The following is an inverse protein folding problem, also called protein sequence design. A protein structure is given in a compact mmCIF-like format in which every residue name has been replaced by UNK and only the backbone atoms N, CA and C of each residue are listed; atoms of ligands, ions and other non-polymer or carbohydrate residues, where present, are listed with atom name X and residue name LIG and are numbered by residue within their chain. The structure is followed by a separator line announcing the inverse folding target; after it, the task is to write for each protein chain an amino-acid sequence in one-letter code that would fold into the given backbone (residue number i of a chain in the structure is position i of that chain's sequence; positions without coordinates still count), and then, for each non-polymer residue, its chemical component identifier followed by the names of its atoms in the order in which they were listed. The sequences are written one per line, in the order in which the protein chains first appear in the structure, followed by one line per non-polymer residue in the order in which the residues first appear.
data_IF_005093261460
#
_entry.id   IF_005093261460
#
_cell.length_a   1.000
_cell.length_b   1.000
_cell.length_c   1.000
_cell.angle_alpha   90.00
_cell.angle_beta   90.00
_cell.angle_gamma   90.00
#
_symmetry.space_group_name_H-M   'P 1'
#
loop_
_entity.id
_entity.type
_entity.pdbx_description
1 polymer ?
#
# COMPACT_ATOMS: atom_id res chain seq x y z
N UNK A 1 12.71 -3.30 -4.19
CA UNK A 1 13.42 -2.27 -3.41
C UNK A 1 13.97 -2.98 -2.16
N UNK A 2 15.05 -3.00 -1.27
CA UNK A 2 16.18 -3.11 -0.27
C UNK A 2 14.88 -2.77 0.87
N UNK A 3 14.75 -3.23 1.79
CA UNK A 3 14.30 -3.14 3.21
C UNK A 3 14.83 -1.60 3.21
N UNK A 4 16.16 -1.57 3.84
CA UNK A 4 16.51 0.19 3.95
C UNK A 4 16.06 0.89 3.21
N UNK A 5 15.99 1.37 1.70
CA UNK A 5 15.23 1.69 0.96
C UNK A 5 13.88 1.96 1.14
N UNK A 6 12.88 0.76 1.58
CA UNK A 6 11.49 0.78 1.89
C UNK A 6 11.42 1.69 2.99
N UNK A 7 12.36 1.66 4.21
CA UNK A 7 12.13 2.30 5.35
C UNK A 7 12.41 3.68 5.51
N UNK A 8 12.64 4.01 4.45
CA UNK A 8 13.45 5.31 4.29
C UNK A 8 12.49 6.28 3.54
N UNK A 9 11.50 5.36 2.98
CA UNK A 9 10.42 6.46 1.88
C UNK A 9 9.06 7.07 3.16
N UNK A 10 8.51 7.82 2.42
CA UNK A 10 7.62 8.58 3.36
C UNK A 10 6.40 7.59 3.59
N UNK A 11 5.74 6.41 2.63
CA UNK A 11 4.87 5.79 2.38
C UNK A 11 5.38 4.52 3.58
N UNK A 12 6.60 4.29 3.93
CA UNK A 12 6.69 3.57 4.85
C UNK A 12 6.88 4.15 6.75
N UNK A 13 7.11 5.28 6.76
CA UNK A 13 7.27 6.39 7.66
C UNK A 13 5.56 6.61 8.24
N UNK A 14 4.72 6.70 7.17
CA UNK A 14 3.20 6.48 7.28
C UNK A 14 2.38 5.65 7.94
N UNK A 15 2.84 4.59 7.06
CA UNK A 15 1.99 3.34 7.12
C UNK A 15 2.47 2.86 9.00
N UNK A 16 4.02 3.07 9.74
CA UNK A 16 4.29 2.86 10.80
C UNK A 16 3.61 3.38 11.89
N UNK A 17 3.01 4.42 11.48
CA UNK A 17 2.21 5.59 11.92
C UNK A 17 1.21 5.19 12.20
N UNK A 18 0.20 5.21 10.96
CA UNK A 18 -0.84 4.67 10.54
C UNK A 18 -1.64 3.28 11.74
N UNK A 19 -0.13 1.94 11.23
CA UNK A 19 -0.73 0.74 11.47
C UNK A 19 0.66 0.02 12.04
N UNK A 20 1.39 0.68 13.63
CA UNK A 20 2.27 0.17 13.64
C UNK A 20 2.17 -1.42 13.96
N UNK A 21 1.13 -2.22 14.64
CA UNK A 21 1.23 -3.88 14.53
C UNK A 21 1.48 -4.43 13.43
N UNK A 22 1.04 -3.94 12.11
CA UNK A 22 1.41 -4.00 10.64
C UNK A 22 2.13 -4.12 9.82
N UNK A 23 3.14 -3.00 10.25
CA UNK A 23 3.94 -2.73 10.30
C UNK A 23 5.54 -3.53 9.16
N UNK A 24 5.82 -4.99 9.97
CA UNK A 24 6.73 -5.25 9.65
C UNK A 24 6.39 -6.07 8.84
N UNK A 25 5.11 -6.83 8.58
CA UNK A 25 4.54 -7.52 7.81
C UNK A 25 4.17 -6.84 6.07
N UNK A 26 4.08 -5.25 6.61
CA UNK A 26 4.09 -4.33 5.21
C UNK A 26 5.06 -4.25 4.74
N UNK A 27 6.03 -4.16 5.31
CA UNK A 27 7.64 -4.04 5.09
C UNK A 27 7.97 -5.62 4.37
N UNK A 28 7.96 -6.62 5.14
CA UNK A 28 8.28 -8.00 4.05
C UNK A 28 7.59 -7.81 2.89
N UNK A 29 6.29 -7.53 3.07
CA UNK A 29 5.26 -7.54 1.64
C UNK A 29 6.05 -6.69 0.74
N UNK A 30 6.55 -5.38 0.87
CA UNK A 30 6.67 -4.42 -0.23
C UNK A 30 8.32 -4.91 -0.33
N UNK A 31 9.12 -5.75 0.07
CA UNK A 31 10.16 -6.18 -0.18
C UNK A 31 10.11 -6.98 -1.53
N UNK A 32 9.00 -7.90 -1.51
CA UNK A 32 8.64 -9.05 -2.55
C UNK A 32 7.84 -9.06 -3.45
N UNK A 33 7.01 -7.78 -3.07
CA UNK A 33 6.26 -7.40 -4.12
C UNK A 33 6.31 -6.77 -5.41
N UNK A 34 6.37 -7.69 -6.28
CA UNK A 34 6.90 -6.78 -7.82
C UNK A 34 5.34 -6.15 -8.21
N UNK A 35 4.57 -6.87 -8.44
CA UNK A 35 3.03 -6.54 -8.65
C UNK A 35 2.32 -6.13 -7.48
N UNK A 36 1.21 -5.29 -8.32
CA UNK A 36 0.12 -4.90 -7.02
C UNK A 36 -0.54 -4.34 -7.90
N UNK A 37 -2.09 -4.67 -7.33
CA UNK A 37 -3.62 -4.21 -8.12
C UNK A 37 -4.11 -2.57 -7.14
N UNK A 38 -5.04 -1.67 -7.97
CA UNK A 38 -5.08 -0.68 -7.23
C UNK A 38 -6.72 -0.74 -7.47
N UNK A 39 -7.18 -1.12 -6.20
CA UNK A 39 -8.77 -1.58 -6.35
C UNK A 39 -9.53 -0.68 -5.60
N UNK A 40 -10.53 -0.08 -5.80
CA UNK A 40 -11.54 0.66 -5.22
C UNK A 40 -12.40 -0.47 -4.34
N UNK A 41 -12.35 0.04 -2.59
CA UNK A 41 -13.01 -0.91 -1.90
C UNK A 41 -13.23 -0.13 -0.84
N UNK A 42 -14.81 -0.61 -0.44
CA UNK A 42 -15.44 0.13 0.74
C UNK A 42 -14.57 -0.06 1.84
N UNK A 43 -14.31 0.68 2.71
CA UNK A 43 -13.68 1.13 3.81
C UNK A 43 -14.34 0.69 5.09
N UNK A 44 -15.73 0.48 4.72
CA UNK A 44 -16.71 -0.25 5.90
C UNK A 44 -17.07 0.45 6.44
N UNK A 45 -16.74 2.22 6.63
CA UNK A 45 -16.90 2.75 7.87
C UNK A 45 -18.17 3.28 7.57
N UNK A 46 -18.89 4.25 8.62
CA UNK A 46 -20.25 4.70 8.53
C UNK A 46 -20.31 5.31 7.85
N UNK A 47 -19.61 6.06 7.05
CA UNK A 47 -19.12 6.66 6.19
C UNK A 47 -19.82 6.66 4.37
N UNK A 48 -19.35 5.62 4.34
CA UNK A 48 -19.30 5.06 2.75
C UNK A 48 -18.98 5.60 1.74
N UNK A 49 -17.15 6.02 2.83
CA UNK A 49 -16.18 6.47 1.86
C UNK A 49 -15.35 5.59 1.18
N UNK A 50 -15.09 5.43 -0.33
CA UNK A 50 -14.48 4.66 -0.73
C UNK A 50 -13.40 4.66 -1.05
N UNK A 51 -11.78 3.93 -0.98
CA UNK A 51 -10.67 3.91 -0.62
C UNK A 51 -10.11 3.05 -1.71
N UNK A 52 -9.09 4.09 -2.30
CA UNK A 52 -8.32 3.27 -3.33
C UNK A 52 -7.04 2.45 -2.79
N UNK A 53 -7.06 0.77 -2.35
CA UNK A 53 -6.39 0.35 -1.82
C UNK A 53 -5.31 -0.67 -2.86
N UNK A 54 -4.00 -0.18 -2.61
CA UNK A 54 -3.02 -0.93 -2.95
C UNK A 54 -2.60 -2.23 -2.41
N UNK A 55 -3.60 -3.12 -3.25
CA UNK A 55 -3.27 -4.86 -2.79
C UNK A 55 -2.00 -5.04 -3.83
N UNK A 56 -1.11 -6.07 -2.87
CA UNK A 56 -0.04 -6.84 -3.56
C UNK A 56 -0.33 -8.23 -4.16
N UNK A 57 0.20 -8.23 -4.99
CA UNK A 57 -0.32 -9.64 -5.92
C UNK A 57 -0.36 -11.07 -5.06
N UNK A 58 0.69 -11.11 -4.54
CA UNK A 58 1.53 -11.89 -3.45
C UNK A 58 0.51 -12.14 -2.38
N UNK A 59 -0.40 -11.45 -1.90
CA UNK A 59 -1.14 -11.74 -0.80
C UNK A 59 -2.42 -10.50 -0.98
N UNK A 60 -3.39 -10.92 -1.90
CA UNK A 60 -5.00 -9.98 -1.76
C UNK A 60 -5.11 -10.17 -0.87
N UNK A 61 -5.31 -10.73 0.55
CA UNK A 61 -5.93 -9.75 2.01
C UNK A 61 -4.98 -8.71 2.68
N UNK A 62 -4.34 -8.33 2.08
CA UNK A 62 -3.73 -7.38 2.68
C UNK A 62 -3.72 -6.01 1.93
N UNK A 63 -3.68 -4.97 2.46
CA UNK A 63 -4.06 -3.41 2.24
C UNK A 63 -2.51 -2.91 2.41
N UNK A 64 -1.44 -2.83 1.23
CA UNK A 64 -0.19 -2.27 1.69
C UNK A 64 -0.21 -0.31 2.08
N UNK A 65 -1.41 -0.01 1.61
CA UNK A 65 -2.00 1.31 1.51
C UNK A 65 -3.63 1.61 1.14
N UNK A 66 -4.08 2.49 1.74
CA UNK A 66 -5.42 2.84 0.80
C UNK A 66 -5.59 4.50 0.99
N UNK A 67 -5.85 5.21 0.06
CA UNK A 67 -5.95 6.50 -0.69
C UNK A 67 -7.23 6.69 -0.94
N UNK A 68 -7.65 8.28 -0.51
CA UNK A 68 -8.82 9.01 -1.38
C UNK A 68 -8.99 8.84 -2.86
N UNK A 69 -8.05 8.64 -3.35
CA UNK A 69 -7.96 9.05 -5.09
C UNK A 69 -6.90 8.02 -5.37
N UNK A 70 -7.27 7.72 -6.36
CA UNK A 70 -6.46 6.20 -7.88
C UNK A 70 -5.03 7.20 -7.82
N UNK A 71 -5.22 8.70 -7.88
CA UNK A 71 -4.17 9.21 -8.19
C UNK A 71 -2.66 9.16 -7.16
N UNK A 72 -3.40 9.45 -5.95
CA UNK A 72 -2.42 9.33 -4.69
C UNK A 72 -2.03 7.82 -4.56
N UNK A 73 -2.69 6.89 -4.95
CA UNK A 73 -1.90 5.17 -4.88
C UNK A 73 -1.29 5.10 -6.03
N UNK A 74 -1.46 5.63 -6.86
CA UNK A 74 -0.53 5.38 -8.18
C UNK A 74 0.87 6.15 -8.05
N UNK A 75 1.01 7.54 -7.40
CA UNK A 75 1.93 7.98 -6.59
C UNK A 75 2.82 7.01 -5.65
N UNK A 76 2.36 6.35 -4.61
CA UNK A 76 2.93 5.89 -4.05
C UNK A 76 3.38 4.57 -4.60
N UNK A 77 2.83 3.51 -5.34
CA UNK A 77 3.02 2.73 -6.30
C UNK A 77 4.69 3.31 -7.28
N UNK A 78 4.68 4.38 -7.70
CA UNK A 78 5.61 4.88 -8.51
C UNK A 78 6.99 4.99 -7.51
N UNK A 79 6.44 5.78 -6.18
CA UNK A 79 7.84 6.40 -5.02
C UNK A 79 8.01 4.54 -4.83
N UNK A 80 7.28 3.74 -4.65
CA UNK A 80 7.43 2.02 -4.44
C UNK A 80 8.03 1.40 -5.28
N UNK A 81 8.26 2.15 -6.32
CA UNK A 81 8.76 1.07 -8.09
C UNK A 81 7.61 -0.38 -8.22
N UNK A 82 6.44 -0.27 -7.40
CA UNK A 82 5.74 -1.62 -7.91
C UNK A 82 4.90 -1.25 -8.83
N UNK A 83 4.67 -2.53 -9.73
CA UNK A 83 4.15 -2.16 -11.37
C UNK A 83 2.61 -2.84 -10.71
N UNK A 84 1.93 -1.78 -11.37
CA UNK A 84 0.27 -1.58 -11.18
C UNK A 84 -0.16 -2.32 -12.20
N UNK A 85 -0.97 -4.02 -11.90
CA UNK A 85 -1.70 -4.38 -13.15
C UNK A 85 -2.71 -3.48 -13.26
N UNK A 86 -2.83 -3.27 -15.11
CA UNK A 86 -3.92 -2.29 -15.43
C UNK A 86 -5.14 -3.20 -15.26
#
# INVERSE_FOLDING_TARGET
MRRCEIEATEWARRFKAECPTSYEDAIKLAEVADRVVIERRDDHSAKGDFLWAIIPECRTDFWLDALPTKQAALVVCREMKWRVRR
#
